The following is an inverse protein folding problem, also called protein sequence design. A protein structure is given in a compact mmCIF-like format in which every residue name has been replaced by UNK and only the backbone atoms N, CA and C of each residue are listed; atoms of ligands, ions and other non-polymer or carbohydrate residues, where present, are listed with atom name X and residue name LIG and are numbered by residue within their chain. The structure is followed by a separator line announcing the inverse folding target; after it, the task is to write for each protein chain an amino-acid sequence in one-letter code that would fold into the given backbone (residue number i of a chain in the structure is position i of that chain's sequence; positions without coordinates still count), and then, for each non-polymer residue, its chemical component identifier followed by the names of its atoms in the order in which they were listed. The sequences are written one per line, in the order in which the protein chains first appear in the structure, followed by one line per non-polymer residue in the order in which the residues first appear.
data_IF_654362265034
#
_entry.id   IF_654362265034
#
_cell.length_a   1.000
_cell.length_b   1.000
_cell.length_c   1.000
_cell.angle_alpha   90.00
_cell.angle_beta   90.00
_cell.angle_gamma   90.00
#
_symmetry.space_group_name_H-M   'P 1'
#
loop_
_entity.id
_entity.type
_entity.pdbx_description
1 polymer ?
#
# COMPACT_ATOMS: atom_id res chain seq x y z
N UNK A 1 4.74 17.89 -10.26
CA UNK A 1 4.11 16.80 -10.19
C UNK A 1 3.08 16.55 -9.52
N UNK A 2 1.78 17.30 -9.62
CA UNK A 2 0.57 17.84 -8.47
C UNK A 2 -0.34 16.23 -8.98
N UNK A 3 -0.15 15.60 -10.29
CA UNK A 3 -1.23 14.69 -10.33
C UNK A 3 -0.90 13.24 -9.77
N UNK A 4 0.69 13.28 -9.97
CA UNK A 4 1.52 11.89 -8.92
C UNK A 4 0.81 11.51 -7.12
N UNK A 5 0.77 13.08 -6.83
CA UNK A 5 0.78 13.12 -5.45
C UNK A 5 -1.06 13.37 -5.19
N UNK A 6 -1.58 13.92 -5.85
CA UNK A 6 -3.36 13.46 -5.92
C UNK A 6 -3.33 11.84 -5.94
N UNK A 7 -2.83 11.02 -6.71
CA UNK A 7 -3.43 9.73 -6.96
C UNK A 7 -3.11 9.20 -5.33
N UNK A 8 -1.66 9.05 -5.24
CA UNK A 8 -1.18 8.50 -3.80
C UNK A 8 -2.03 8.94 -2.65
N UNK A 9 -2.56 10.32 -2.43
CA UNK A 9 -3.50 11.05 -1.76
C UNK A 9 -4.78 10.35 -1.49
N UNK A 10 -5.45 10.49 -3.00
CA UNK A 10 -6.11 9.37 -2.89
C UNK A 10 -6.66 7.81 -2.69
N UNK A 11 -5.16 7.20 -2.72
CA UNK A 11 -5.05 5.88 -2.65
C UNK A 11 -5.34 5.58 -0.87
N UNK A 12 -4.07 6.49 -0.18
CA UNK A 12 -4.66 7.02 1.39
C UNK A 12 -5.77 7.03 1.50
N UNK A 13 -6.38 8.11 1.42
CA UNK A 13 -7.88 8.02 1.66
C UNK A 13 -8.50 7.01 1.70
N UNK A 14 -8.30 6.06 0.49
CA UNK A 14 -9.48 5.14 0.24
C UNK A 14 -9.06 3.55 1.28
N UNK A 15 -7.54 3.55 1.70
CA UNK A 15 -7.41 2.98 2.41
C UNK A 15 -7.30 3.09 3.74
N UNK A 16 -7.99 4.57 4.29
CA UNK A 16 -8.18 5.09 5.52
C UNK A 16 -9.90 4.29 5.86
N UNK A 17 -10.31 4.79 4.58
CA UNK A 17 -12.04 4.32 4.57
C UNK A 17 -12.25 3.13 4.52
N UNK A 18 -11.60 2.16 4.04
CA UNK A 18 -11.26 0.51 4.38
C UNK A 18 -10.99 0.06 5.56
N UNK A 19 -10.06 0.92 5.67
CA UNK A 19 -9.81 0.71 7.67
C UNK A 19 -10.72 1.01 8.58
N UNK A 20 -11.57 2.11 8.47
CA UNK A 20 -12.99 2.46 8.68
C UNK A 20 -14.09 1.49 8.60
N UNK A 21 -14.13 0.94 7.71
CA UNK A 21 -15.38 -0.16 6.85
C UNK A 21 -14.84 -1.71 7.73
N UNK A 22 -13.36 -1.52 7.68
CA UNK A 22 -13.11 -3.10 8.65
C UNK A 22 -13.41 -2.80 10.28
N UNK A 23 -13.35 -1.49 10.44
CA UNK A 23 -13.57 -1.40 12.38
C UNK A 23 -15.09 -1.61 12.37
N UNK A 24 -15.70 -0.73 11.54
CA UNK A 24 -17.37 -0.73 11.39
C UNK A 24 -17.48 -2.30 11.74
N UNK A 25 -17.73 -3.36 10.67
CA UNK A 25 -17.66 -4.15 9.95
C UNK A 25 -17.36 -5.04 11.35
N UNK A 26 -16.40 -4.84 12.54
CA UNK A 26 -15.34 -5.79 13.55
C UNK A 26 -17.02 -5.01 14.68
N UNK A 27 -17.27 -4.21 14.47
CA UNK A 27 -17.84 -3.49 15.60
C UNK A 27 -19.61 -4.05 15.52
N UNK A 28 -20.56 -4.28 14.14
CA UNK A 28 -21.60 -4.49 13.85
C UNK A 28 -21.18 -6.19 14.16
N UNK A 29 -20.02 -6.91 14.09
CA UNK A 29 -20.20 -8.31 14.42
C UNK A 29 -20.20 -8.56 16.14
N UNK A 30 -19.48 -8.05 16.26
CA UNK A 30 -19.87 -7.77 18.15
C UNK A 30 -21.25 -7.43 19.19
N UNK A 31 -21.60 -6.62 18.51
CA UNK A 31 -23.25 -6.56 18.70
C UNK A 31 -24.50 -7.76 18.20
N UNK A 32 -24.04 -8.16 17.11
CA UNK A 32 -24.77 -8.83 16.65
C UNK A 32 -24.76 -10.44 17.69
N UNK A 33 -23.46 -10.59 17.53
CA UNK A 33 -22.78 -11.59 18.20
C UNK A 33 -23.86 -11.80 19.67
N UNK A 34 -23.74 -10.61 20.07
CA UNK A 34 -24.69 -10.22 21.55
C UNK A 34 -25.99 -10.26 21.70
N UNK A 35 -26.69 -10.45 20.02
CA UNK A 35 -28.11 -10.84 20.21
C UNK A 35 -28.26 -11.82 19.44
N UNK A 36 -27.11 -13.20 19.51
CA UNK A 36 -27.59 -14.44 19.30
C UNK A 36 -27.62 -14.57 17.90
N UNK A 37 -27.55 -13.83 16.86
CA UNK A 37 -26.44 -13.59 15.39
C UNK A 37 -25.85 -13.58 15.18
N UNK A 38 -25.05 -14.40 14.18
CA UNK A 38 -23.89 -13.78 13.32
C UNK A 38 -23.53 -14.05 12.15
N UNK A 39 -23.55 -12.69 11.47
CA UNK A 39 -23.11 -12.94 9.87
C UNK A 39 -22.13 -13.50 9.50
N UNK A 40 -22.61 -14.65 8.40
CA UNK A 40 -22.04 -15.80 7.99
C UNK A 40 -20.50 -14.96 7.59
N UNK A 41 -19.15 -15.57 7.43
CA UNK A 41 -18.14 -15.39 6.62
C UNK A 41 -17.72 -13.47 7.04
N UNK A 42 -18.13 -12.79 7.75
CA UNK A 42 -17.55 -11.96 8.42
C UNK A 42 -16.15 -11.09 8.69
N UNK A 43 -15.62 -12.64 9.40
CA UNK A 43 -13.84 -12.40 9.33
C UNK A 43 -12.87 -12.35 7.88
N UNK A 44 -13.70 -13.10 6.51
CA UNK A 44 -13.42 -13.34 5.42
C UNK A 44 -13.12 -11.82 4.57
N UNK A 45 -14.41 -11.41 4.88
CA UNK A 45 -14.69 -9.92 4.35
C UNK A 45 -13.33 -8.57 5.15
N UNK A 46 -13.49 -8.74 6.05
CA UNK A 46 -12.51 -8.33 7.69
C UNK A 46 -11.15 -8.48 6.88
N UNK A 47 -10.59 -9.36 6.49
CA UNK A 47 -9.62 -9.93 5.99
C UNK A 47 -9.19 -9.00 4.66
N UNK A 48 -10.47 -9.43 3.65
CA UNK A 48 -9.96 -9.29 2.54
C UNK A 48 -10.08 -7.39 2.85
N UNK A 49 -10.82 -6.99 3.09
CA UNK A 49 -10.52 -5.00 3.13
C UNK A 49 -9.13 -4.56 3.70
N UNK A 50 -8.80 -5.25 4.84
CA UNK A 50 -8.05 -5.10 5.63
C UNK A 50 -6.26 -5.39 4.62
N UNK A 51 -6.94 -6.84 3.68
CA UNK A 51 -5.02 -6.42 2.35
C UNK A 51 -5.21 -5.22 1.53
N UNK A 52 -6.78 -5.00 1.60
CA UNK A 52 -6.67 -3.91 0.34
C UNK A 52 -6.35 -2.54 0.96
N UNK A 53 -6.69 -2.32 2.40
CA UNK A 53 -6.14 -1.08 3.02
C UNK A 53 -4.68 -1.08 3.06
N UNK A 54 -4.23 -2.19 3.47
CA UNK A 54 -2.59 -2.10 3.30
C UNK A 54 -1.81 -1.84 1.71
N UNK A 55 -2.28 -2.53 0.82
CA UNK A 55 -1.78 -2.54 -0.72
C UNK A 55 -1.79 -1.19 -1.33
N UNK A 56 -3.10 -0.28 -0.86
CA UNK A 56 -3.62 1.05 -1.04
C UNK A 56 -2.54 1.80 -0.47
N UNK A 57 -2.70 1.59 1.11
CA UNK A 57 -1.54 2.54 1.38
C UNK A 57 -0.28 2.73 1.59
N UNK A 58 0.39 1.76 0.75
CA UNK A 58 1.73 1.75 0.77
C UNK A 58 2.45 2.64 -0.07
N UNK A 59 1.71 3.22 -1.69
CA UNK A 59 2.30 4.29 -2.05
C UNK A 59 2.11 5.96 -1.62
N UNK A 60 1.15 6.15 -0.66
CA UNK A 60 0.91 7.12 0.50
C UNK A 60 2.21 6.96 1.47
N UNK A 61 2.48 6.17 1.88
CA UNK A 61 3.33 6.07 2.91
C UNK A 61 4.73 6.63 2.15
N UNK A 62 5.19 5.88 1.02
CA UNK A 62 6.45 5.85 0.61
C UNK A 62 6.60 7.48 0.21
N UNK A 63 5.36 8.06 -0.31
CA UNK A 63 5.91 9.42 -1.13
C UNK A 63 5.36 10.42 0.18
N UNK A 64 4.85 10.48 1.54
CA UNK A 64 5.10 10.79 2.84
C UNK A 64 6.21 10.64 3.83
N UNK A 65 7.04 9.97 3.06
CA UNK A 65 8.56 9.34 3.66
C UNK A 65 8.51 8.53 5.44
N UNK A 66 7.32 8.35 5.42
CA UNK A 66 7.07 7.25 6.43
C UNK A 66 7.41 5.88 6.50
N UNK A 67 8.24 5.28 5.59
CA UNK A 67 8.68 4.04 5.72
C UNK A 67 9.88 3.94 4.86
N UNK A 68 10.78 2.84 5.42
CA UNK A 68 12.30 2.82 5.21
C UNK A 68 13.20 3.74 4.02
N UNK A 69 13.33 5.11 4.50
CA UNK A 69 14.83 5.96 4.43
C UNK A 69 15.63 5.16 4.70
N UNK A 70 16.91 5.04 4.08
CA UNK A 70 18.21 4.18 4.63
C UNK A 70 18.61 6.13 5.35
N UNK A 71 17.88 6.68 6.04
CA UNK A 71 17.93 8.09 6.69
C UNK A 71 18.86 7.67 8.28
N UNK A 72 18.66 6.94 8.39
CA UNK A 72 19.70 6.25 9.49
C UNK A 72 21.27 5.81 9.16
N UNK A 73 21.70 5.39 7.93
CA UNK A 73 22.43 5.36 7.43
C UNK A 73 22.61 6.34 5.94
N UNK A 74 22.19 7.65 5.98
CA UNK A 74 22.42 8.34 5.28
C UNK A 74 22.69 9.09 6.28
N UNK A 75 22.44 9.34 7.36
CA UNK A 75 22.93 10.60 8.66
C UNK A 75 24.67 10.06 9.04
N UNK A 76 25.01 8.80 8.69
CA UNK A 76 25.91 8.28 8.96
C UNK A 76 26.98 8.70 7.34
N UNK A 77 26.60 8.08 6.62
CA UNK A 77 27.28 8.37 5.29
C UNK A 77 27.11 9.56 4.40
N UNK A 78 27.64 10.59 5.02
CA UNK A 78 27.65 11.94 4.08
C UNK A 78 28.51 11.43 2.93
N UNK A 79 28.01 11.90 1.78
CA UNK A 79 28.40 12.30 0.34
C UNK A 79 27.73 11.90 -0.83
N UNK A 80 28.70 11.34 -2.02
CA UNK A 80 28.13 10.84 -2.70
C UNK A 80 27.87 9.30 -3.34
N UNK A 81 28.58 8.52 -2.47
CA UNK A 81 28.44 7.48 -2.14
C UNK A 81 27.29 6.60 -1.30
N UNK A 82 26.38 8.23 -0.51
CA UNK A 82 25.31 7.43 -0.21
C UNK A 82 23.83 7.51 -1.32
N UNK A 83 24.20 8.66 -2.23
CA UNK A 83 23.52 8.47 -3.06
C UNK A 83 23.22 7.33 -4.31
N UNK A 84 24.43 6.84 -4.66
CA UNK A 84 25.00 5.63 -5.49
C UNK A 84 23.83 4.75 -4.81
N UNK A 85 24.11 4.14 -3.06
CA UNK A 85 23.41 3.13 -2.35
C UNK A 85 22.21 3.16 -2.47
N UNK A 86 21.53 4.74 -2.65
CA UNK A 86 20.20 4.71 -2.48
C UNK A 86 19.56 4.60 -4.11
N UNK A 87 20.06 4.91 -4.45
CA UNK A 87 19.93 4.76 -6.26
C UNK A 87 19.38 3.12 -6.24
N UNK A 88 20.81 2.65 -6.21
CA UNK A 88 20.64 1.18 -6.47
C UNK A 88 20.06 0.40 -5.32
N UNK A 89 19.41 0.40 -4.07
CA UNK A 89 18.44 0.03 -2.89
C UNK A 89 17.05 0.51 -4.00
N UNK A 90 16.51 1.76 -4.16
CA UNK A 90 15.64 1.53 -5.03
C UNK A 90 15.19 1.29 -6.38
N UNK A 91 16.56 1.28 -6.88
CA UNK A 91 15.93 0.46 -8.57
C UNK A 91 16.20 -1.37 -7.97
N UNK A 92 16.49 -2.05 -6.93
CA UNK A 92 16.61 -3.21 -6.44
C UNK A 92 15.06 -3.49 -6.35
N UNK A 93 14.68 -2.73 -5.29
CA UNK A 93 12.99 -2.59 -4.57
C UNK A 93 11.95 -2.27 -5.94
N UNK A 94 12.61 -1.66 -6.97
CA UNK A 94 11.79 -1.52 -7.92
C UNK A 94 11.52 -2.87 -8.81
N UNK A 95 12.85 -2.98 -9.19
CA UNK A 95 12.58 -4.92 -9.81
C UNK A 95 12.07 -5.67 -9.21
N UNK A 96 12.42 -5.95 -7.88
CA UNK A 96 11.37 -7.01 -7.14
C UNK A 96 9.82 -6.69 -6.95
N UNK A 97 9.31 -5.40 -6.98
CA UNK A 97 7.85 -5.11 -6.93
C UNK A 97 7.62 -5.07 -8.53
N UNK A 98 8.40 -4.94 -9.72
CA UNK A 98 7.68 -4.77 -10.58
C UNK A 98 6.94 -6.22 -11.14
N UNK A 99 7.92 -7.07 -10.61
CA UNK A 99 8.24 -8.57 -10.70
C UNK A 99 7.08 -8.75 -9.94
N UNK A 100 7.01 -8.82 -8.80
CA UNK A 100 5.95 -9.42 -7.97
C UNK A 100 4.40 -8.53 -8.36
N UNK A 101 4.61 -7.52 -9.14
CA UNK A 101 3.29 -7.07 -9.18
C UNK A 101 2.37 -7.64 -10.57
N UNK A 102 3.38 -8.72 -11.72
CA UNK A 102 3.57 -9.28 -12.84
C UNK A 102 3.05 -10.97 -12.36
N UNK A 103 3.61 -11.60 -11.75
CA UNK A 103 3.66 -12.67 -10.76
C UNK A 103 1.88 -12.86 -9.71
N UNK A 104 1.59 -11.14 -9.31
CA UNK A 104 -0.03 -11.60 -8.66
C UNK A 104 -0.64 -10.94 -9.89
N UNK A 105 -0.52 -10.61 -10.74
CA UNK A 105 -1.37 -10.40 -12.10
C UNK A 105 -1.44 -11.59 -12.86
N UNK A 106 -0.48 -13.02 -12.58
CA UNK A 106 -0.65 -13.78 -12.98
C UNK A 106 -1.32 -14.88 -12.53
N UNK A 107 -1.04 -14.61 -10.93
CA UNK A 107 -2.27 -15.22 -10.11
C UNK A 107 -3.57 -15.20 -9.76
N UNK A 108 -3.96 -13.36 -10.05
CA UNK A 108 -5.31 -13.06 -10.01
C UNK A 108 -6.04 -14.21 -11.62
N UNK A 109 -5.07 -13.87 -12.72
CA UNK A 109 -5.88 -14.73 -14.00
C UNK A 109 -6.23 -15.80 -14.06
N UNK A 110 -5.27 -16.94 -12.86
CA UNK A 110 -5.53 -18.03 -12.78
C UNK A 110 -6.70 -18.10 -11.99
N UNK A 111 -6.79 -17.06 -11.07
CA UNK A 111 -7.70 -17.55 -9.79
C UNK A 111 -9.08 -17.25 -10.89
N UNK A 112 -9.17 -16.10 -11.60
CA UNK A 112 -10.24 -16.18 -12.58
C UNK A 112 -10.91 -16.99 -13.44
N UNK A 113 -9.81 -17.84 -14.23
CA UNK A 113 -9.63 -18.58 -14.93
C UNK A 113 -10.71 -20.14 -14.47
N UNK A 114 -9.83 -20.22 -13.36
CA UNK A 114 -10.35 -21.91 -12.23
C UNK A 114 -11.66 -21.42 -11.83
N UNK A 115 -12.13 -20.11 -11.80
CA UNK A 115 -13.45 -19.75 -11.16
C UNK A 115 -13.05 -20.09 -9.32
N UNK A 116 -11.87 -19.67 -9.04
CA UNK A 116 -11.60 -20.18 -7.46
C UNK A 116 -12.56 -19.37 -6.65
N UNK A 117 -13.28 -20.17 -5.62
CA UNK A 117 -14.48 -19.31 -4.70
C UNK A 117 -13.94 -19.48 -3.27
N UNK A 118 -13.93 -18.67 -2.61
CA UNK A 118 -13.47 -18.64 -1.07
C UNK A 118 -14.23 -19.50 0.16
N UNK A 119 -13.05 -20.10 0.55
CA UNK A 119 -13.31 -21.57 1.32
C UNK A 119 -14.24 -20.96 2.62
N UNK A 120 -14.33 -19.84 2.85
CA UNK A 120 -15.70 -19.22 3.29
C UNK A 120 -17.02 -20.02 3.61
N UNK A 121 -17.56 -19.47 4.69
CA UNK A 121 -18.96 -19.88 4.73
C UNK A 121 -20.14 -19.51 3.45
N UNK A 122 -19.68 -18.27 3.13
CA UNK A 122 -20.22 -17.76 1.82
C UNK A 122 -19.12 -17.76 0.89
N UNK A 123 -19.57 -18.28 -0.51
CA UNK A 123 -18.83 -18.85 -1.83
C UNK A 123 -18.47 -17.13 -2.39
N UNK A 124 -17.45 -16.42 -2.44
CA UNK A 124 -17.22 -14.96 -3.23
C UNK A 124 -15.85 -15.45 -4.06
N UNK A 125 -15.69 -14.85 -5.05
CA UNK A 125 -15.15 -15.52 -6.06
C UNK A 125 -13.93 -14.59 -5.94
N UNK A 126 -13.21 -14.85 -5.32
CA UNK A 126 -11.31 -14.39 -4.71
C UNK A 126 -10.90 -13.69 -5.72
N UNK A 127 -11.14 -13.64 -7.12
CA UNK A 127 -10.39 -12.41 -7.88
C UNK A 127 -10.58 -11.00 -7.97
N UNK A 128 -11.88 -10.90 -6.96
CA UNK A 128 -12.30 -9.32 -6.59
C UNK A 128 -11.15 -8.91 -5.32
N UNK A 129 -11.16 -9.27 -4.37
CA UNK A 129 -10.45 -9.30 -3.46
C UNK A 129 -8.88 -9.11 -4.08
N UNK A 130 -8.71 -10.09 -4.63
CA UNK A 130 -7.39 -9.92 -5.52
C UNK A 130 -6.84 -9.11 -6.21
N UNK A 131 -7.83 -8.68 -6.98
CA UNK A 131 -7.40 -7.14 -7.81
C UNK A 131 -6.64 -5.85 -6.93
N UNK A 132 -7.43 -6.07 -6.07
CA UNK A 132 -7.39 -4.26 -4.98
C UNK A 132 -5.67 -4.86 -4.83
N UNK A 133 -4.87 -5.94 -4.72
CA UNK A 133 -3.59 -6.42 -4.12
C UNK A 133 -2.94 -6.05 -5.63
N UNK A 134 -3.37 -6.39 -6.38
CA UNK A 134 -2.57 -5.80 -7.95
C UNK A 134 -2.42 -4.64 -8.44
N UNK A 135 -4.07 -3.77 -8.13
CA UNK A 135 -3.46 -2.83 -8.29
C UNK A 135 -2.76 -1.93 -7.18
N UNK A 136 -2.71 -2.15 -6.02
CA UNK A 136 -1.65 -1.60 -4.57
C UNK A 136 -0.34 -2.02 -5.11
N UNK A 137 -0.29 -2.70 -5.64
CA UNK A 137 1.29 -3.57 -6.00
C UNK A 137 1.61 -2.27 -7.14
N UNK A 138 1.05 -2.72 -8.14
CA UNK A 138 1.21 -0.98 -9.24
C UNK A 138 1.79 0.00 -9.27
N UNK A 139 0.78 0.02 -7.98
CA UNK A 139 0.97 2.07 -7.81
C UNK A 139 1.75 1.90 -7.24
N UNK A 140 2.24 0.88 -6.22
CA UNK A 140 3.68 1.35 -5.57
C UNK A 140 4.89 0.92 -6.32
N UNK A 141 4.92 -0.09 -7.19
CA UNK A 141 5.79 0.12 -8.45
C UNK A 141 6.25 1.13 -8.79
N UNK A 142 4.76 2.16 -8.93
CA UNK A 142 4.63 3.29 -10.14
C UNK A 142 5.38 4.45 -9.16
N UNK A 143 5.14 4.46 -7.98
CA UNK A 143 5.99 5.45 -6.72
C UNK A 143 7.35 5.21 -6.67
N UNK A 144 8.20 3.45 -6.45
CA UNK A 144 9.47 3.54 -6.34
C UNK A 144 10.42 4.19 -8.16
N UNK A 145 9.11 4.14 -8.69
CA UNK A 145 10.31 3.93 -10.07
C UNK A 145 10.28 6.07 -10.35
N UNK A 146 8.78 6.48 -9.58
CA UNK A 146 9.39 7.94 -9.15
C UNK A 146 10.38 8.57 -8.65
N UNK A 147 10.34 7.58 -7.54
CA UNK A 147 11.52 7.93 -6.73
C UNK A 147 12.76 8.16 -7.38
N UNK A 148 13.22 6.70 -8.28
CA UNK A 148 14.43 6.69 -8.86
C UNK A 148 14.68 8.11 -9.63
N UNK A 149 13.90 8.04 -10.76
CA UNK A 149 13.48 9.09 -11.13
C UNK A 149 14.06 10.31 -10.36
N UNK A 150 13.50 10.73 -9.41
CA UNK A 150 13.67 12.24 -8.52
C UNK A 150 15.33 12.10 -7.93
N UNK A 151 15.75 11.23 -7.70
CA UNK A 151 17.10 10.42 -7.15
C UNK A 151 18.29 10.85 -8.28
N UNK A 152 17.67 10.52 -9.74
CA UNK A 152 18.80 10.80 -10.67
C UNK A 152 18.45 12.57 -10.75
N UNK A 153 17.25 13.03 -11.07
CA UNK A 153 17.01 14.50 -11.66
C UNK A 153 18.03 15.40 -10.23
N UNK A 154 18.08 14.99 -9.17
CA UNK A 154 18.76 16.25 -7.69
C UNK A 154 17.15 16.80 -7.57
N UNK A 155 15.91 16.74 -7.78
CA UNK A 155 14.99 16.86 -7.41
C UNK A 155 14.53 16.51 -5.65
N UNK A 156 13.99 17.12 -5.27
CA UNK A 156 13.54 17.13 -3.80
C UNK A 156 12.31 15.69 -3.93
N UNK A 157 13.18 14.83 -3.04
CA UNK A 157 11.98 13.43 -2.94
C UNK A 157 11.01 13.60 -1.81
N UNK A 158 10.78 14.63 -1.80
CA UNK A 158 9.36 14.71 -0.65
C UNK A 158 8.94 15.89 -0.73
N UNK A 159 7.29 16.08 -0.70
CA UNK A 159 6.78 17.46 -0.13
C UNK A 159 6.30 17.18 1.28
N UNK A 160 7.57 18.07 1.86
CA UNK A 160 7.20 17.90 3.38
C UNK A 160 6.43 19.00 3.17
N UNK A 161 4.97 18.44 3.49
CA UNK A 161 4.20 19.35 4.86
C UNK A 161 4.42 18.82 6.08
N UNK A 162 5.44 18.84 6.77
CA UNK A 162 5.72 19.08 7.95
C UNK A 162 5.37 20.87 8.39
N UNK A 163 4.45 20.39 8.76
CA UNK A 163 4.25 22.46 9.27
C UNK A 163 5.38 22.57 10.48
N UNK A 164 5.76 23.97 10.13
CA UNK A 164 6.45 24.46 10.99
C UNK A 164 6.58 23.64 12.27
N UNK A 165 7.37 22.86 12.37
CA UNK A 165 7.84 22.68 14.14
C UNK A 165 7.89 23.73 14.68
N UNK A 166 6.55 24.10 15.42
CA UNK A 166 6.46 25.25 16.79
C UNK A 166 7.86 25.11 17.21
N UNK A 167 8.79 26.14 17.14
CA UNK A 167 9.35 26.55 18.08
C UNK A 167 8.85 27.42 19.13
N UNK A 168 8.30 26.05 20.10
CA UNK A 168 8.38 26.37 21.78
C UNK A 168 9.79 26.28 22.60
N UNK A 169 10.20 27.47 22.08
CA UNK A 169 11.59 28.07 23.43
C UNK A 169 11.39 27.06 25.13
#
# INVERSE_FOLDING_TARGET
MAFSSLIYKTCGALAAAMLCGIAALILTQIFLRAIGHQIPSADDFAAWALCASIFLALPSTLMSGGHIRVTSLRNLIKGPFGRVMDITASLIALAMLAWGSVALASFVWDSYRYNDVSHGLVAVPLWIPQITMVIGSALFSLAFAERVIRLVLHLPTETSNIAPESTEV
#
